data_IF_197287710091
#
_entry.id   IF_197287710091
#
_cell.length_a   1.000
_cell.length_b   1.000
_cell.length_c   1.000
_cell.angle_alpha   90.00
_cell.angle_beta   90.00
_cell.angle_gamma   90.00
#
_symmetry.space_group_name_H-M   'P 1'
#
loop_
_entity.id
_entity.type
_entity.pdbx_description
1 polymer ?
#
# COMPACT_ATOMS: atom_id res chain seq x y z
N UNK A 1 26.25 5.86 3.01
CA UNK A 1 25.58 6.12 1.73
C UNK A 1 26.87 7.35 1.31
N UNK A 2 27.08 7.29 0.19
CA UNK A 2 27.90 8.24 -0.56
C UNK A 2 27.15 9.15 -1.13
N UNK A 3 27.76 10.68 -1.62
CA UNK A 3 26.95 11.63 -2.01
C UNK A 3 26.70 10.92 -3.68
N UNK A 4 27.70 10.12 -4.06
CA UNK A 4 27.58 9.69 -5.63
C UNK A 4 26.54 8.87 -5.49
N UNK A 5 26.11 7.49 -4.90
CA UNK A 5 24.96 7.00 -4.38
C UNK A 5 23.84 7.60 -4.70
N UNK A 6 23.55 8.29 -3.72
CA UNK A 6 22.62 8.95 -3.91
C UNK A 6 22.46 10.19 -5.18
N UNK A 7 23.08 10.87 -5.51
CA UNK A 7 23.16 11.52 -7.03
C UNK A 7 22.53 10.28 -8.09
N UNK A 8 22.96 9.18 -7.87
CA UNK A 8 22.81 8.07 -8.87
C UNK A 8 21.54 7.66 -8.85
N UNK A 9 20.74 7.82 -7.78
CA UNK A 9 19.77 7.36 -7.36
C UNK A 9 18.73 8.34 -7.84
N UNK A 10 18.89 9.34 -7.44
CA UNK A 10 18.03 10.70 -7.86
C UNK A 10 18.21 10.87 -9.17
N UNK A 11 19.14 10.55 -10.12
CA UNK A 11 19.31 10.44 -11.64
C UNK A 11 18.51 9.34 -12.21
N UNK A 12 18.23 8.08 -11.67
CA UNK A 12 17.51 6.91 -11.98
C UNK A 12 16.38 7.07 -11.76
N UNK A 13 15.56 7.82 -10.70
CA UNK A 13 14.07 8.60 -10.62
C UNK A 13 13.73 9.32 -10.93
N UNK A 14 14.60 10.45 -11.46
CA UNK A 14 14.21 11.70 -12.58
C UNK A 14 14.23 10.87 -14.20
N UNK A 15 14.41 9.57 -13.87
CA UNK A 15 13.87 8.73 -16.09
C UNK A 15 12.93 7.96 -15.60
N UNK A 16 13.02 7.68 -14.34
CA UNK A 16 12.21 6.22 -13.81
C UNK A 16 10.93 6.19 -13.46
N UNK A 17 9.85 5.73 -13.67
CA UNK A 17 8.46 6.69 -12.97
C UNK A 17 9.03 5.52 -11.65
N UNK A 18 8.74 6.01 -10.70
CA UNK A 18 8.65 5.44 -9.15
C UNK A 18 7.34 5.31 -8.87
N UNK A 19 6.76 4.27 -8.66
CA UNK A 19 5.09 4.01 -8.19
C UNK A 19 5.17 3.13 -7.10
N UNK A 20 4.48 4.12 -5.80
CA UNK A 20 4.34 3.52 -5.16
C UNK A 20 2.95 3.36 -4.45
N UNK A 21 2.43 1.80 -3.98
CA UNK A 21 1.18 0.99 -3.97
C UNK A 21 0.46 1.42 -3.16
N UNK A 22 0.80 2.38 -1.96
CA UNK A 22 -0.20 2.28 -0.52
C UNK A 22 0.81 3.75 -0.12
N UNK A 23 -0.56 4.83 0.34
CA UNK A 23 -0.08 5.77 0.84
C UNK A 23 -1.83 6.67 1.56
N UNK A 24 -1.71 6.61 2.26
CA UNK A 24 -3.03 7.47 3.14
C UNK A 24 -3.44 8.22 3.31
N UNK A 25 -2.71 9.30 2.76
CA UNK A 25 -2.97 10.53 2.84
C UNK A 25 -4.33 10.78 3.07
N UNK A 26 -5.00 10.57 1.56
CA UNK A 26 -6.57 10.86 1.57
C UNK A 26 -7.80 10.43 3.55
N UNK A 27 -6.96 9.46 4.36
CA UNK A 27 -7.27 9.51 5.17
C UNK A 27 -6.46 10.06 6.44
N UNK A 28 -5.80 10.13 6.30
CA UNK A 28 -4.65 11.41 7.83
C UNK A 28 -5.61 12.61 7.41
N UNK A 29 -5.78 13.16 5.71
CA UNK A 29 -6.81 14.49 5.53
C UNK A 29 -7.98 14.25 6.18
N UNK A 30 -8.60 13.23 6.24
CA UNK A 30 -10.15 13.46 7.20
C UNK A 30 -10.17 13.23 8.08
N UNK A 31 -8.78 12.61 9.13
CA UNK A 31 -8.78 13.34 10.39
C UNK A 31 -8.10 14.43 10.91
N UNK A 32 -8.20 15.32 9.73
CA UNK A 32 -7.62 16.73 10.26
C UNK A 32 -8.60 17.52 10.23
N UNK A 33 -9.82 17.26 8.69
CA UNK A 33 -10.70 18.08 8.29
C UNK A 33 -11.81 17.58 8.42
N UNK A 34 -12.33 16.57 9.14
CA UNK A 34 -13.33 15.73 8.94
C UNK A 34 -13.82 14.99 8.01
N UNK A 35 -14.80 14.43 7.98
CA UNK A 35 -15.90 13.49 6.82
C UNK A 35 -16.19 14.32 6.19
N UNK A 36 -16.17 15.74 5.88
CA UNK A 36 -16.86 16.53 4.63
C UNK A 36 -15.27 16.50 3.45
N UNK A 37 -15.42 16.27 2.13
CA UNK A 37 -14.11 15.47 1.09
C UNK A 37 -13.46 16.65 0.99
N UNK A 38 -14.21 18.33 0.54
CA UNK A 38 -13.98 19.12 0.49
C UNK A 38 -12.69 19.88 1.33
N UNK A 39 -13.66 19.23 2.88
CA UNK A 39 -12.96 20.13 4.16
C UNK A 39 -11.56 19.49 4.26
N UNK A 40 -11.83 18.40 4.09
CA UNK A 40 -10.95 17.23 4.44
C UNK A 40 -10.03 17.37 3.21
N UNK A 41 -9.77 17.62 2.17
CA UNK A 41 -8.61 17.87 1.06
C UNK A 41 -7.95 19.11 1.17
N UNK A 42 -8.96 20.45 1.94
CA UNK A 42 -8.38 21.59 1.91
C UNK A 42 -7.77 21.90 3.53
N UNK A 43 -8.29 20.90 4.39
CA UNK A 43 -7.56 20.66 5.85
C UNK A 43 -5.76 21.16 6.07
N UNK A 44 -4.88 20.89 4.91
CA UNK A 44 -3.91 21.12 4.79
C UNK A 44 -3.10 22.00 3.77
N UNK A 45 -1.99 22.61 4.11
CA UNK A 45 -1.55 23.20 2.81
C UNK A 45 -0.31 22.57 2.03
N UNK A 46 -1.13 21.20 1.32
CA UNK A 46 0.15 20.29 0.88
C UNK A 46 1.36 21.01 0.28
N UNK A 47 1.48 22.38 -0.41
CA UNK A 47 2.61 23.14 -1.17
C UNK A 47 3.10 23.19 -0.51
N UNK A 48 3.46 23.14 1.18
CA UNK A 48 4.72 23.66 1.85
C UNK A 48 4.78 22.23 2.73
N UNK A 49 6.49 22.36 3.66
CA UNK A 49 6.21 21.08 4.22
C UNK A 49 5.41 20.90 5.32
N UNK A 50 4.85 19.50 5.35
CA UNK A 50 4.15 19.39 6.77
C UNK A 50 4.50 18.59 7.90
N UNK A 51 4.88 19.06 9.07
CA UNK A 51 5.55 18.15 10.00
C UNK A 51 4.54 17.36 10.33
N UNK A 52 3.53 17.08 10.09
CA UNK A 52 2.50 16.31 10.99
C UNK A 52 2.48 15.03 9.85
N UNK A 53 2.61 15.36 8.75
CA UNK A 53 2.14 14.49 7.38
C UNK A 53 3.81 13.49 6.78
N UNK A 54 3.46 12.90 5.92
CA UNK A 54 4.21 11.72 5.29
C UNK A 54 4.42 12.31 4.26
N UNK A 55 3.51 13.25 3.76
CA UNK A 55 3.28 13.52 2.63
C UNK A 55 3.23 14.82 2.35
N UNK A 56 3.77 15.69 1.45
CA UNK A 56 3.59 17.06 1.02
C UNK A 56 4.15 16.82 -0.20
N UNK A 57 3.71 18.05 -1.02
CA UNK A 57 4.17 18.02 -2.43
C UNK A 57 5.88 18.92 -2.62
N UNK A 58 6.57 19.68 -1.60
CA UNK A 58 8.18 19.05 -1.26
C UNK A 58 8.99 18.20 -1.17
N UNK A 59 8.50 17.07 -0.68
CA UNK A 59 9.00 15.77 -0.14
C UNK A 59 8.58 15.28 -1.21
N UNK A 60 7.35 14.71 -2.21
CA UNK A 60 7.47 14.01 -3.23
C UNK A 60 8.29 14.57 -4.13
N UNK A 61 8.26 15.65 -4.34
CA UNK A 61 9.39 16.39 -5.32
C UNK A 61 11.06 15.56 -4.93
N UNK A 62 11.03 16.02 -3.81
CA UNK A 62 12.85 15.57 -2.99
C UNK A 62 12.71 14.28 -3.53
N UNK A 63 11.61 13.28 -3.65
CA UNK A 63 11.45 11.93 -3.18
C UNK A 63 11.05 11.39 -4.75
N UNK A 64 10.88 12.12 -5.65
CA UNK A 64 11.05 11.92 -7.24
C UNK A 64 9.87 11.03 -7.52
N UNK A 65 8.80 10.84 -6.46
CA UNK A 65 7.28 9.73 -6.66
C UNK A 65 7.02 10.52 -8.10
N UNK A 66 6.65 9.59 -9.08
CA UNK A 66 5.86 9.99 -10.82
C UNK A 66 4.42 9.53 -10.36
N UNK A 67 3.86 8.36 -9.32
CA UNK A 67 3.19 7.78 -9.84
C UNK A 67 1.95 7.33 -8.12
N UNK A 68 1.07 6.93 -8.08
CA UNK A 68 0.54 6.82 -6.59
C UNK A 68 -0.30 6.54 -6.49
N UNK A 69 -0.53 5.00 -5.38
CA UNK A 69 -1.91 4.44 -5.56
C UNK A 69 -2.67 4.99 -4.64
N UNK A 70 -3.24 6.05 -4.40
CA UNK A 70 -4.19 6.96 -3.13
C UNK A 70 -5.14 5.93 -2.22
N UNK A 71 -4.81 5.35 -1.36
CA UNK A 71 -5.28 4.31 -0.34
C UNK A 71 -6.94 5.16 -0.33
N UNK A 72 -8.32 4.73 -0.25
CA UNK A 72 -9.01 5.37 -0.29
C UNK A 72 -9.55 4.13 1.23
N UNK A 73 -8.97 3.67 1.93
CA UNK A 73 -9.35 3.23 2.87
C UNK A 73 -10.39 3.77 4.35
N UNK A 74 -10.87 3.09 4.59
CA UNK A 74 -11.79 3.10 5.92
C UNK A 74 -12.06 1.87 6.74
N UNK A 75 -11.76 2.76 8.11
CA UNK A 75 -11.69 2.08 9.14
C UNK A 75 -12.99 0.67 9.17
N UNK A 76 -12.41 -0.21 9.66
CA UNK A 76 -13.43 -2.24 9.78
C UNK A 76 -14.96 -1.66 10.86
N UNK A 77 -15.02 -0.85 11.68
CA UNK A 77 -16.06 -0.42 12.26
C UNK A 77 -17.14 0.24 11.49
N UNK A 78 -16.83 0.59 10.15
CA UNK A 78 -18.20 1.67 9.13
C UNK A 78 -18.21 -0.59 8.28
N UNK A 79 -19.54 -0.13 8.97
CA UNK A 79 -20.10 -1.91 8.15
C UNK A 79 -21.25 -1.42 7.08
N UNK A 80 -21.74 -2.37 6.11
CA UNK A 80 -22.66 -2.30 5.47
C UNK A 80 -22.31 -1.24 4.61
N UNK A 81 -23.95 -0.23 4.76
CA UNK A 81 -24.44 0.90 3.88
C UNK A 81 -23.20 2.49 4.31
N UNK A 82 -22.50 2.29 5.78
CA UNK A 82 -21.62 2.87 5.90
C UNK A 82 -20.55 3.22 5.62
N UNK A 83 -19.72 1.98 5.84
CA UNK A 83 -18.73 1.63 4.96
C UNK A 83 -18.61 2.21 3.43
N UNK A 84 -20.06 1.68 2.41
CA UNK A 84 -19.93 1.96 1.84
C UNK A 84 -19.87 3.78 1.17
N UNK A 85 -20.71 4.36 2.15
CA UNK A 85 -20.40 5.89 1.87
C UNK A 85 -19.20 6.56 2.62
N UNK A 86 -18.40 5.83 3.46
CA UNK A 86 -16.89 6.27 3.95
C UNK A 86 -16.47 6.28 2.56
N UNK A 87 -16.23 5.01 1.35
CA UNK A 87 -15.14 4.72 0.83
C UNK A 87 -15.85 5.52 0.15
N UNK A 88 -17.00 6.06 -0.35
CA UNK A 88 -17.32 6.83 -1.37
C UNK A 88 -16.87 8.44 -1.07
N UNK A 89 -16.57 9.00 0.27
CA UNK A 89 -16.20 9.73 0.30
C UNK A 89 -14.78 9.86 0.36
N UNK A 90 -13.71 9.26 0.89
CA UNK A 90 -12.64 8.59 0.51
C UNK A 90 -12.40 8.79 -0.57
N UNK A 91 -12.92 8.35 -2.11
CA UNK A 91 -12.78 8.76 -3.31
C UNK A 91 -12.87 9.75 -3.66
N UNK A 92 -14.06 10.79 -2.58
CA UNK A 92 -14.30 12.13 -3.05
C UNK A 92 -12.73 13.08 -2.91
N UNK A 93 -12.29 12.72 -1.62
CA UNK A 93 -11.52 13.50 -1.00
C UNK A 93 -10.02 13.09 -2.16
N UNK A 94 -10.14 12.35 -2.72
CA UNK A 94 -8.66 12.24 -4.06
C UNK A 94 -9.34 13.01 -5.02
N UNK A 95 -10.22 12.73 -5.65
CA UNK A 95 -10.79 13.49 -7.15
C UNK A 95 -10.54 15.31 -6.63
N UNK A 96 -10.97 15.67 -5.34
CA UNK A 96 -10.96 17.23 -4.77
C UNK A 96 -9.43 17.50 -4.64
N UNK A 97 -8.66 16.55 -4.16
CA UNK A 97 -7.10 17.02 -4.36
C UNK A 97 -6.54 16.99 -5.74
N UNK A 98 -6.71 16.42 -6.53
CA UNK A 98 -6.80 16.29 -7.88
C UNK A 98 -7.23 17.51 -8.53
N UNK A 99 -8.26 18.11 -8.18
CA UNK A 99 -9.28 19.48 -8.40
C UNK A 99 -7.83 20.58 -8.12
N UNK A 100 -8.06 20.50 -6.81
CA UNK A 100 -7.19 21.42 -6.09
C UNK A 100 -5.83 21.65 -6.59
N UNK A 101 -5.37 20.98 -7.24
CA UNK A 101 -3.72 20.50 -7.54
C UNK A 101 -3.41 20.00 -8.82
N UNK A 102 -4.17 20.63 -10.05
CA UNK A 102 -4.10 20.09 -11.35
C UNK A 102 -2.39 20.40 -11.90
N UNK A 103 -2.06 21.49 -11.32
CA UNK A 103 -0.60 20.87 -11.91
C UNK A 103 0.47 20.40 -11.21
N UNK A 104 0.23 19.59 -10.38
CA UNK A 104 0.70 19.05 -9.50
C UNK A 104 0.19 17.06 -9.60
N UNK A 105 -1.05 16.72 -9.94
CA UNK A 105 -1.50 15.69 -9.82
C UNK A 105 -2.69 15.63 -11.01
N UNK A 106 -2.76 13.93 -11.66
CA UNK A 106 -3.54 13.48 -12.54
C UNK A 106 -4.26 12.39 -12.19
N UNK A 107 -5.70 12.42 -12.05
CA UNK A 107 -6.17 11.11 -12.31
C UNK A 107 -6.03 10.35 -13.70
N UNK A 108 -5.50 9.28 -13.13
CA UNK A 108 -5.16 8.14 -14.28
C UNK A 108 -5.77 7.19 -13.81
N UNK A 109 -6.14 6.14 -15.11
CA UNK A 109 -6.81 4.78 -15.37
C UNK A 109 -6.39 4.14 -16.35
N UNK A 110 -4.91 3.97 -16.71
CA UNK A 110 -4.56 3.31 -17.31
C UNK A 110 -2.82 3.50 -17.16
N UNK A 111 -2.23 2.47 -17.51
CA UNK A 111 -0.54 2.46 -17.63
C UNK A 111 -0.20 3.69 -18.69
N UNK A 112 -0.37 3.28 -19.73
CA UNK A 112 -0.60 4.53 -20.51
C UNK A 112 -0.69 5.82 -20.01
N UNK A 113 -1.91 6.98 -19.65
CA UNK A 113 -2.32 7.48 -18.22
C UNK A 113 -1.36 8.01 -17.88
N UNK A 114 -1.01 6.78 -16.71
CA UNK A 114 0.21 7.18 -15.99
C UNK A 114 1.81 7.80 -16.73
N UNK A 115 2.29 6.92 -17.54
CA UNK A 115 3.00 7.31 -18.57
C UNK A 115 3.10 8.65 -18.85
N UNK A 116 2.01 8.77 -19.34
CA UNK A 116 2.05 10.76 -19.83
C UNK A 116 1.85 11.74 -18.69
N UNK A 117 1.06 11.48 -17.92
CA UNK A 117 0.71 12.18 -16.19
C UNK A 117 2.32 12.53 -16.14
N UNK A 118 3.28 11.07 -15.89
CA UNK A 118 4.80 11.69 -15.78
C UNK A 118 5.64 12.79 -16.77
N UNK A 119 5.80 12.27 -17.99
CA UNK A 119 6.07 13.02 -18.63
C UNK A 119 5.41 14.25 -18.60
N UNK A 120 4.55 14.67 -18.41
CA UNK A 120 3.84 16.27 -18.19
C UNK A 120 4.55 17.03 -16.76
N UNK A 121 5.13 16.02 -15.95
CA UNK A 121 5.86 16.52 -14.65
C UNK A 121 4.88 16.48 -13.62
N UNK A 122 3.77 15.82 -13.83
CA UNK A 122 2.56 15.61 -13.05
C UNK A 122 2.81 14.47 -12.25
N UNK A 123 2.48 13.91 -11.06
CA UNK A 123 2.23 12.41 -10.35
C UNK A 123 0.57 11.53 -10.82
N UNK A 124 0.91 10.55 -11.12
CA UNK A 124 0.07 10.10 -11.70
C UNK A 124 -1.06 9.69 -10.32
N UNK A 125 -2.02 9.77 -10.25
CA UNK A 125 -2.80 9.63 -9.45
C UNK A 125 -3.74 8.29 -9.57
N UNK A 126 -3.43 7.18 -9.12
CA UNK A 126 -4.62 6.22 -8.89
C UNK A 126 -5.64 5.80 -7.65
N UNK A 127 -6.29 5.38 -7.45
CA UNK A 127 -7.25 4.93 -6.22
C UNK A 127 -6.95 3.30 -5.96
N UNK A 128 -7.08 3.11 -4.77
CA UNK A 128 -6.96 1.62 -4.01
C UNK A 128 -8.17 1.58 -3.11
N UNK A 129 -8.69 0.61 -2.87
CA UNK A 129 -9.63 0.53 -1.91
C UNK A 129 -8.92 -0.45 -1.06
N UNK A 130 -8.91 -0.22 0.65
CA UNK A 130 -7.95 -0.83 1.43
C UNK A 130 -8.98 -2.10 2.49
N UNK A 131 -9.56 -3.08 1.80
CA UNK A 131 -11.00 -4.22 2.50
C UNK A 131 -12.22 -3.67 2.02
N UNK A 132 -12.37 -5.73 1.34
CA UNK A 132 -13.65 -5.96 1.10
C UNK A 132 -14.64 -5.49 2.00
N UNK A 133 -15.12 -5.06 2.66
CA UNK A 133 -16.19 -3.83 3.88
C UNK A 133 -16.67 -2.94 3.00
N UNK A 134 -15.90 -2.47 2.43
CA UNK A 134 -16.11 -1.29 1.55
C UNK A 134 -17.06 -1.32 0.31
N UNK A 135 -17.40 -3.10 -0.17
CA UNK A 135 -18.20 -3.08 -1.09
C UNK A 135 -19.67 -3.87 -0.40
N UNK A 136 -19.88 -3.88 1.23
CA UNK A 136 -20.85 -4.76 1.34
C UNK A 136 -21.34 -5.80 0.70
N UNK A 137 -20.57 -6.82 0.55
CA UNK A 137 -21.14 -8.01 -0.53
C UNK A 137 -21.95 -7.78 -1.37
N UNK A 138 -21.82 -6.82 -2.68
CA UNK A 138 -22.10 -6.36 -3.52
C UNK A 138 -21.10 -6.47 -4.69
N UNK A 139 -21.43 -7.18 -5.34
CA UNK A 139 -20.97 -7.35 -6.86
C UNK A 139 -20.93 -5.67 -7.76
N UNK A 140 -22.35 -5.29 -7.38
CA UNK A 140 -22.78 -3.94 -7.91
C UNK A 140 -22.11 -2.85 -7.38
N UNK A 141 -21.58 -2.55 -6.14
CA UNK A 141 -21.36 -1.45 -5.27
C UNK A 141 -19.10 -1.63 -5.82
N UNK A 142 -18.79 -2.91 -6.18
CA UNK A 142 -17.91 -3.06 -6.53
C UNK A 142 -17.42 -2.63 -8.20
N UNK A 143 -18.31 -2.78 -8.89
CA UNK A 143 -18.13 -1.87 -10.33
C UNK A 143 -18.73 -0.84 -10.29
N UNK A 144 -19.26 0.36 -9.37
CA UNK A 144 -19.38 1.29 -9.36
C UNK A 144 -18.14 2.08 -8.23
N UNK A 145 -17.19 1.37 -7.47
CA UNK A 145 -16.00 2.05 -6.97
C UNK A 145 -14.87 1.91 -8.16
N UNK A 146 -15.38 0.64 -9.44
CA UNK A 146 -13.80 1.01 -10.44
C UNK A 146 -14.45 1.96 -11.43
N UNK A 147 -16.09 2.35 -11.65
CA UNK A 147 -16.07 3.56 -12.31
C UNK A 147 -15.40 4.68 -11.72
N UNK A 148 -15.53 4.66 -10.20
CA UNK A 148 -15.00 6.15 -10.01
C UNK A 148 -13.29 6.36 -9.87
N UNK A 149 -12.77 5.32 -10.43
CA UNK A 149 -11.29 5.40 -10.41
C UNK A 149 -10.61 4.22 -9.48
N UNK A 150 -10.93 3.64 -8.98
CA UNK A 150 -10.50 2.48 -8.12
C UNK A 150 -9.94 1.17 -8.75
N UNK A 151 -8.73 0.94 -8.62
CA UNK A 151 -7.59 0.37 -9.64
C UNK A 151 -7.67 -1.29 -8.99
N UNK A 152 -7.53 -0.86 -7.61
CA UNK A 152 -6.95 -2.04 -7.23
C UNK A 152 -8.43 -2.30 -6.16
N UNK A 153 -8.75 -3.30 -5.08
CA UNK A 153 -9.06 -3.21 -3.84
C UNK A 153 -8.04 -4.85 -2.84
N UNK A 154 -7.86 -4.60 -2.10
CA UNK A 154 -7.44 -5.19 -1.06
C UNK A 154 -8.94 -6.22 -0.06
N UNK A 155 -8.51 -7.33 -0.42
CA UNK A 155 -9.51 -8.21 -0.19
C UNK A 155 -10.06 -8.31 1.33
N UNK A 156 -9.45 -8.07 2.97
CA UNK A 156 -9.79 -7.89 3.30
C UNK A 156 -8.61 -6.56 3.66
N UNK A 157 -8.87 -5.84 5.30
CA UNK A 157 -8.03 -5.25 6.09
C UNK A 157 -7.72 -5.95 7.72
N UNK A 158 -7.83 -5.43 8.71
CA UNK A 158 -7.25 -5.86 9.49
C UNK A 158 -8.33 -7.23 10.32
N UNK A 159 -9.30 -7.69 9.89
CA UNK A 159 -10.48 -8.22 10.01
C UNK A 159 -11.21 -9.23 9.32
N UNK A 160 -11.45 -10.47 9.33
CA UNK A 160 -12.26 -11.15 8.24
C UNK A 160 -13.11 -10.54 7.54
N UNK A 161 -13.44 -10.48 7.02
CA UNK A 161 -14.51 -10.38 5.64
C UNK A 161 -15.56 -11.67 6.14
N UNK A 162 -17.16 -11.43 5.48
CA UNK A 162 -18.14 -12.61 5.80
C UNK A 162 -17.57 -13.89 4.72
N UNK A 163 -16.19 -13.27 3.74
CA UNK A 163 -16.10 -13.80 2.49
C UNK A 163 -14.41 -14.02 2.21
N UNK A 164 -13.89 -13.79 3.05
CA UNK A 164 -12.04 -13.74 3.03
C UNK A 164 -11.62 -13.64 4.44
N UNK A 165 -10.40 -14.45 5.02
CA UNK A 165 -9.86 -14.56 5.76
C UNK A 165 -8.59 -13.56 5.68
N UNK A 166 -8.29 -12.81 6.92
CA UNK A 166 -7.34 -11.87 7.01
C UNK A 166 -5.83 -12.17 7.87
N UNK A 167 -5.56 -12.09 7.58
CA UNK A 167 -3.85 -12.23 8.18
C UNK A 167 -3.82 -12.25 9.49
N UNK A 168 -4.23 -11.16 10.50
CA UNK A 168 -4.39 -10.96 11.96
C UNK A 168 -6.10 -10.95 12.40
N UNK A 169 -6.66 -11.87 11.74
CA UNK A 169 -7.72 -12.13 12.46
C UNK A 169 -7.73 -14.00 12.38
N UNK A 170 -8.85 -14.51 13.36
CA UNK A 170 -8.87 -16.02 13.27
C UNK A 170 -9.48 -16.68 12.23
N UNK A 171 -8.88 -17.59 11.75
CA UNK A 171 -9.59 -18.00 11.01
C UNK A 171 -11.01 -18.37 10.34
N UNK A 172 -11.69 -18.39 9.53
CA UNK A 172 -12.95 -18.40 9.46
C UNK A 172 -13.59 -19.56 8.42
N UNK A 173 -13.16 -18.82 7.12
CA UNK A 173 -13.10 -19.39 6.00
C UNK A 173 -12.27 -20.45 5.05
N UNK A 174 -11.22 -20.32 5.87
CA UNK A 174 -10.38 -21.90 5.08
C UNK A 174 -9.54 -20.88 3.72
N UNK A 175 -9.81 -19.57 3.79
CA UNK A 175 -9.21 -18.01 2.63
C UNK A 175 -10.25 -17.86 2.40
N UNK A 176 -10.64 -17.78 0.66
CA UNK A 176 -11.99 -17.62 0.16
C UNK A 176 -13.56 -18.44 0.04
N UNK A 177 -14.47 -18.01 0.55
CA UNK A 177 -15.74 -18.32 0.01
C UNK A 177 -16.05 -18.23 -1.08
N UNK A 178 -17.18 -18.90 -1.72
CA UNK A 178 -17.59 -19.10 -3.41
C UNK A 178 -18.06 -17.74 -3.94
N UNK A 179 -18.39 -16.71 -3.09
CA UNK A 179 -18.33 -15.43 -3.13
C UNK A 179 -17.29 -14.72 -2.93
N UNK A 180 -16.75 -15.16 -1.95
CA UNK A 180 -15.01 -14.55 -2.25
C UNK A 180 -14.10 -14.89 -3.36
N UNK A 181 -14.59 -15.92 -4.05
CA UNK A 181 -13.77 -16.48 -5.28
C UNK A 181 -14.58 -15.53 -6.48
N UNK A 182 -16.17 -15.33 -6.47
CA UNK A 182 -16.88 -14.22 -7.48
C UNK A 182 -15.87 -13.12 -7.60
N UNK A 183 -16.08 -12.81 -5.89
CA UNK A 183 -15.74 -10.91 -5.81
C UNK A 183 -13.84 -11.26 -6.78
N UNK A 184 -12.98 -12.12 -7.02
CA UNK A 184 -11.64 -11.85 -7.75
C UNK A 184 -12.47 -11.69 -8.69
N UNK A 185 -13.04 -13.00 -9.87
CA UNK A 185 -13.37 -13.00 -11.08
C UNK A 185 -14.03 -12.16 -11.42
N UNK A 186 -14.97 -11.59 -10.99
CA UNK A 186 -15.57 -9.76 -10.67
C UNK A 186 -14.53 -8.77 -10.84
N UNK A 187 -13.92 -8.81 -10.25
CA UNK A 187 -12.49 -8.34 -10.26
C UNK A 187 -11.47 -8.21 -11.62
N UNK A 188 -11.42 -9.20 -11.82
CA UNK A 188 -10.51 -9.37 -13.07
C UNK A 188 -11.37 -9.17 -14.18
N UNK A 189 -12.98 -9.28 -14.35
CA UNK A 189 -14.03 -8.57 -15.43
C UNK A 189 -13.71 -7.38 -15.54
N UNK A 190 -13.19 -6.74 -14.86
CA UNK A 190 -13.67 -5.02 -14.84
C UNK A 190 -12.44 -4.29 -14.70
N UNK A 191 -11.04 -5.14 -14.80
CA UNK A 191 -9.63 -4.58 -14.97
C UNK A 191 -8.94 -3.53 -13.03
N UNK A 192 -10.03 -4.67 -12.42
CA UNK A 192 -9.98 -4.02 -10.86
C UNK A 192 -8.41 -5.04 -10.80
N UNK A 193 -7.46 -4.55 -9.97
CA UNK A 193 -6.19 -5.60 -9.91
C UNK A 193 -6.54 -6.13 -8.11
N UNK A 194 -6.32 -7.34 -7.98
CA UNK A 194 -6.46 -8.02 -6.31
C UNK A 194 -5.64 -7.63 -6.25
N UNK A 195 -5.52 -6.99 -4.85
CA UNK A 195 -4.45 -6.78 -3.70
C UNK A 195 -4.72 -7.75 -2.37
N UNK A 196 -3.62 -8.65 -1.85
CA UNK A 196 -3.08 -9.63 -0.97
C UNK A 196 -2.57 -9.24 0.08
N UNK A 197 -1.93 -7.67 0.03
CA UNK A 197 -1.76 -7.15 1.32
C UNK A 197 -2.88 -7.74 2.60
N UNK A 198 -2.78 -7.56 3.90
CA UNK A 198 -3.37 -8.20 4.71
C UNK A 198 -4.37 -9.43 5.05
N UNK A 199 -4.30 -10.13 3.56
CA UNK A 199 -4.90 -10.67 4.21
C UNK A 199 -4.46 -12.65 4.56
N UNK A 200 -5.12 -13.40 4.83
CA UNK A 200 -4.13 -14.91 5.96
C UNK A 200 -3.79 -15.22 4.55
N UNK A 201 -2.67 -16.22 4.41
CA UNK A 201 -1.70 -16.79 3.88
C UNK A 201 -3.12 -18.25 2.85
N UNK A 202 -4.00 -18.20 3.68
CA UNK A 202 -4.90 -19.33 2.82
C UNK A 202 -5.68 -18.38 1.26
N UNK A 203 -5.90 -17.61 2.16
CA UNK A 203 -6.86 -16.28 1.09
C UNK A 203 -5.81 -16.45 0.10
N UNK A 204 -4.45 -15.63 0.47
CA UNK A 204 -3.66 -15.61 -0.74
C UNK A 204 -3.48 -16.43 -1.64
N UNK A 205 -3.17 -17.95 -1.49
CA UNK A 205 -3.30 -19.22 -2.49
C UNK A 205 -4.52 -19.24 -3.19
N UNK A 206 -6.00 -19.08 -2.46
CA UNK A 206 -6.79 -19.40 -3.07
C UNK A 206 -7.40 -18.21 -3.88
N UNK A 207 -6.98 -17.03 -3.55
CA UNK A 207 -6.84 -15.93 -4.84
C UNK A 207 -5.93 -15.59 -6.29
N UNK A 208 -4.34 -16.24 -5.93
CA UNK A 208 -3.99 -16.35 -7.06
C UNK A 208 -4.06 -17.68 -7.64
N UNK A 209 -4.98 -18.41 -7.12
CA UNK A 209 -5.31 -19.72 -7.82
C UNK A 209 -6.67 -19.60 -8.34
N UNK A 210 -7.59 -18.26 -8.32
CA UNK A 210 -8.93 -18.44 -9.01
C UNK A 210 -8.19 -16.91 -10.17
N UNK A 211 -7.02 -16.00 -9.67
CA UNK A 211 -7.20 -14.92 -10.29
C UNK A 211 -6.42 -15.11 -11.98
N UNK A 212 -7.49 -14.84 -12.87
CA UNK A 212 -6.99 -15.27 -14.38
C UNK A 212 -5.84 -14.04 -14.67
N UNK A 213 -5.76 -12.41 -13.92
CA UNK A 213 -5.14 -11.48 -13.66
C UNK A 213 -4.05 -11.46 -12.80
N UNK A 214 -2.63 -10.79 -13.51
CA UNK A 214 -1.84 -10.70 -12.10
C UNK A 214 -2.19 -9.85 -10.96
N UNK A 215 -1.89 -10.35 -9.62
CA UNK A 215 -2.07 -10.12 -8.37
C UNK A 215 -0.94 -8.84 -7.81
N UNK A 216 -1.59 -8.09 -7.13
CA UNK A 216 -0.52 -7.20 -6.15
C UNK A 216 -0.58 -7.64 -4.81
N UNK A 217 0.48 -6.99 -3.82
CA UNK A 217 0.70 -6.81 -2.69
C UNK A 217 0.88 -5.41 -2.60
N UNK A 218 0.29 -4.72 -2.32
CA UNK A 218 0.31 -2.77 -2.71
C UNK A 218 1.02 -2.27 -1.48
N UNK A 219 1.36 -3.29 0.29
CA UNK A 219 2.56 -2.94 1.06
C UNK A 219 2.09 -4.03 1.66
N UNK A 220 3.14 -5.07 1.29
CA UNK A 220 3.47 -6.41 1.77
C UNK A 220 5.11 -6.86 2.13
N UNK A 221 5.60 -7.44 3.10
CA UNK A 221 7.03 -7.44 2.91
C UNK A 221 7.43 -9.14 3.69
N UNK A 222 8.39 -9.64 3.70
CA UNK A 222 8.81 -11.10 3.53
C UNK A 222 8.69 -11.50 4.92
N UNK A 223 7.72 -13.04 4.95
CA UNK A 223 7.65 -13.87 6.63
C UNK A 223 9.27 -13.99 6.96
N UNK A 224 9.47 -15.22 6.09
CA UNK A 224 11.14 -15.61 5.95
C UNK A 224 12.03 -14.35 7.04
N UNK A 225 11.92 -13.25 6.30
CA UNK A 225 12.75 -12.44 6.92
C UNK A 225 12.88 -11.50 8.66
N UNK A 226 11.31 -11.50 7.99
CA UNK A 226 10.78 -11.67 9.75
C UNK A 226 8.98 -11.86 9.75
N UNK A 227 9.06 -13.20 11.18
CA UNK A 227 7.59 -13.19 11.29
C UNK A 227 6.60 -12.92 11.49
N UNK A 228 6.16 -12.15 10.75
CA UNK A 228 4.68 -11.44 11.27
C UNK A 228 3.26 -11.96 10.22
N UNK A 229 2.18 -12.01 10.91
CA UNK A 229 0.99 -12.22 10.01
C UNK A 229 1.07 -11.40 8.58
N UNK A 230 1.14 -10.21 8.68
CA UNK A 230 0.94 -9.48 7.89
C UNK A 230 1.93 -9.49 6.22
N UNK A 231 3.49 -10.41 6.80
CA UNK A 231 4.02 -10.55 5.76
C UNK A 231 3.71 -11.72 4.65
N UNK A 232 4.54 -11.99 3.52
CA UNK A 232 4.18 -12.91 2.54
C UNK A 232 5.10 -14.64 2.91
N UNK A 233 4.24 -15.42 2.65
CA UNK A 233 5.34 -16.15 2.77
C UNK A 233 6.15 -16.87 1.73
N UNK A 234 7.35 -17.66 1.58
CA UNK A 234 8.12 -17.78 0.42
C UNK A 234 7.26 -18.57 -0.62
N UNK A 235 6.09 -19.82 -0.50
CA UNK A 235 5.68 -20.20 -1.07
C UNK A 235 4.53 -19.53 -1.82
N UNK A 236 3.79 -18.57 -1.53
CA UNK A 236 3.43 -17.42 -2.06
C UNK A 236 3.97 -16.68 -3.24
N UNK A 237 5.18 -16.24 -2.57
CA UNK A 237 6.14 -15.27 -3.42
C UNK A 237 6.43 -16.00 -4.48
N UNK A 238 6.97 -17.31 -4.49
CA UNK A 238 7.21 -18.05 -5.66
C UNK A 238 6.07 -18.49 -6.71
N UNK A 239 4.90 -18.18 -6.44
CA UNK A 239 3.61 -18.09 -7.38
C UNK A 239 3.68 -16.99 -8.28
N UNK A 240 4.32 -15.71 -7.97
CA UNK A 240 4.18 -14.34 -8.87
C UNK A 240 4.40 -14.79 -9.72
N UNK A 241 5.71 -15.47 -10.26
CA UNK A 241 6.44 -15.34 -11.84
C UNK A 241 5.26 -16.50 -12.66
N UNK A 242 4.47 -16.64 -12.08
CA UNK A 242 3.84 -17.89 -12.52
C UNK A 242 2.11 -16.78 -13.24
N UNK A 243 1.97 -15.95 -12.21
CA UNK A 243 0.84 -15.08 -12.05
C UNK A 243 0.53 -13.67 -12.79
N UNK A 244 2.05 -13.59 -12.93
CA UNK A 244 2.41 -12.29 -13.86
C UNK A 244 2.62 -11.28 -12.52
N UNK A 245 2.03 -11.10 -11.21
CA UNK A 245 1.82 -10.57 -10.25
C UNK A 245 2.89 -9.62 -9.61
N UNK A 246 3.31 -9.05 -8.60
CA UNK A 246 4.22 -8.08 -8.16
C UNK A 246 3.46 -7.69 -6.53
N UNK A 247 5.07 -8.16 -6.14
CA UNK A 247 5.20 -7.48 -4.25
C UNK A 247 5.56 -6.36 -3.85
N UNK A 248 4.81 -5.57 -3.30
CA UNK A 248 5.05 -4.27 -3.27
C UNK A 248 5.84 -4.05 -1.59
N UNK A 249 6.78 -3.73 -1.80
CA UNK A 249 7.67 -3.94 -0.33
C UNK A 249 7.35 -2.44 0.76
N UNK A 250 6.95 -3.08 1.60
CA UNK A 250 6.27 -1.79 3.10
C UNK A 250 7.18 -1.57 3.89
N UNK A 251 7.14 -0.21 3.92
CA UNK A 251 8.52 -0.06 5.32
C UNK A 251 7.49 0.34 6.91
N UNK A 252 6.44 -0.22 7.23
CA UNK A 252 5.66 -0.10 8.53
C UNK A 252 6.92 -1.33 9.24
N UNK A 253 7.76 -0.58 10.47
CA UNK A 253 8.56 -0.71 11.19
C UNK A 253 8.61 -2.19 11.95
N UNK A 254 6.96 -2.28 12.22
CA UNK A 254 6.42 -3.76 13.34
C UNK A 254 6.45 -4.90 12.14
N UNK A 255 6.57 -4.51 10.86
CA UNK A 255 6.35 -5.45 9.89
C UNK A 255 7.61 -5.88 9.36
N UNK A 256 8.92 -5.38 9.14
CA UNK A 256 10.01 -5.22 8.60
C UNK A 256 11.10 -5.36 9.73
N UNK A 257 11.03 -5.16 11.10
CA UNK A 257 12.59 -5.33 11.96
C UNK A 257 11.77 -5.78 13.02
N UNK A 258 12.64 -7.33 13.64
CA UNK A 258 12.66 -8.35 14.42
C UNK A 258 12.17 -7.44 15.73
N UNK A 259 13.29 -6.49 15.95
CA UNK A 259 12.88 -5.46 17.51
C UNK A 259 11.67 -5.19 17.61
N UNK A 260 11.12 -4.55 16.68
CA UNK A 260 10.46 -3.92 16.36
C UNK A 260 8.85 -4.60 16.81
N UNK A 261 8.57 -5.59 15.93
CA UNK A 261 7.73 -6.33 16.29
C UNK A 261 7.54 -7.00 17.75
N UNK A 262 8.92 -7.56 18.56
CA UNK A 262 8.64 -8.05 19.57
C UNK A 262 8.01 -7.00 20.37
N UNK A 263 8.68 -5.45 20.19
CA UNK A 263 7.93 -4.69 21.18
C UNK A 263 6.22 -4.26 20.82
N UNK A 264 5.80 -4.55 19.84
CA UNK A 264 4.41 -4.20 19.25
C UNK A 264 3.74 -5.86 19.70
N UNK A 265 4.19 -6.49 20.16
CA UNK A 265 3.64 -8.40 20.94
C UNK A 265 3.47 -7.67 21.79
N UNK A 266 4.46 -6.82 22.59
CA UNK A 266 4.38 -6.87 24.29
C UNK A 266 3.24 -5.53 23.76
N UNK A 267 3.24 -4.66 23.24
CA UNK A 267 1.98 -3.52 23.17
C UNK A 267 0.91 -4.49 22.62
N UNK A 268 0.34 -5.21 22.38
CA UNK A 268 -0.41 -6.23 21.96
C UNK A 268 -0.74 -6.71 23.13
N UNK A 269 0.18 -7.36 23.74
CA UNK A 269 -0.72 -8.00 24.91
C UNK A 269 -1.16 -7.63 25.96
N UNK A 270 -0.32 -6.21 26.12
CA UNK A 270 -0.60 -5.23 27.17
C UNK A 270 -2.29 -4.50 26.87
N UNK A 271 -2.88 -4.01 25.63
CA UNK A 271 -3.92 -3.93 24.98
C UNK A 271 -5.35 -5.26 25.30
N UNK A 272 -4.82 -6.42 25.00
CA UNK A 272 -5.72 -7.39 25.61
C UNK A 272 -5.62 -7.58 27.01
N UNK A 273 -4.45 -7.42 27.60
CA UNK A 273 -4.74 -7.40 29.00
C UNK A 273 -5.81 -6.08 29.73
N UNK A 274 -5.54 -4.63 29.14
CA UNK A 274 -7.19 -4.11 29.02
C UNK A 274 -8.12 -4.37 28.51
N UNK A 275 -8.33 -5.13 27.90
CA UNK A 275 -9.48 -5.13 26.78
C UNK A 275 -9.85 -4.34 26.12
N UNK A 276 -8.88 -4.12 25.27
CA UNK A 276 -8.99 -3.30 24.12
C UNK A 276 -8.62 -4.20 23.00
N UNK A 277 -9.27 -3.81 21.87
CA UNK A 277 -8.81 -4.50 20.59
C UNK A 277 -7.62 -4.21 19.73
N UNK A 278 -6.18 -4.81 19.76
CA UNK A 278 -5.20 -4.77 19.07
C UNK A 278 -5.62 -4.29 17.56
N UNK A 279 -6.28 -4.92 17.11
CA UNK A 279 -6.35 -4.75 15.37
C UNK A 279 -7.72 -3.31 15.15
N UNK A 280 -8.32 -2.83 15.73
CA UNK A 280 -8.59 -1.29 16.00
C UNK A 280 -7.26 -0.32 15.82
N UNK A 281 -7.04 0.35 15.19
CA UNK A 281 -6.12 1.44 14.84
C UNK A 281 -6.12 2.19 15.47
N UNK A 282 -7.50 3.16 15.68
CA UNK A 282 -7.72 3.84 16.73
C UNK A 282 -7.26 3.82 18.16
N UNK A 283 -7.89 2.54 18.92
CA UNK A 283 -7.59 2.42 20.07
C UNK A 283 -6.07 1.68 20.48
N UNK A 284 -5.40 1.42 19.31
CA UNK A 284 -3.80 1.25 18.80
C UNK A 284 -3.00 2.31 19.18
N UNK A 285 -3.40 3.43 18.32
CA UNK A 285 -2.93 4.74 18.62
C UNK A 285 -3.12 5.28 19.35
N UNK A 286 -4.16 5.44 20.41
CA UNK A 286 -4.44 5.88 21.47
C UNK A 286 -3.66 4.80 22.49
N UNK A 287 -3.30 4.01 23.08
CA UNK A 287 -3.39 3.03 24.03
C UNK A 287 -1.75 2.62 23.57
N UNK A 288 -0.98 3.18 22.59
CA UNK A 288 0.45 3.62 22.21
C UNK A 288 0.82 4.56 22.68
N UNK A 289 0.13 5.80 22.85
CA UNK A 289 0.62 7.32 23.24
C UNK A 289 0.47 7.09 24.94
N UNK A 290 -0.39 6.58 25.95
CA UNK A 290 -0.23 6.83 26.80
C UNK A 290 0.55 5.42 27.28
N UNK A 291 0.76 4.50 26.81
CA UNK A 291 1.44 3.04 27.76
C UNK A 291 2.73 3.68 27.74
N UNK A 292 2.80 3.34 29.27
CA UNK A 292 4.38 3.09 30.17
C UNK A 292 5.23 1.99 29.85
N UNK A 293 5.47 1.18 28.73
CA UNK A 293 5.67 0.49 28.30
C UNK A 293 7.45 0.45 27.64
N UNK A 294 7.75 -0.42 27.57
CA UNK A 294 9.60 -0.03 27.02
C UNK A 294 9.49 0.73 25.67
N UNK A 295 10.48 1.42 25.59
CA UNK A 295 10.91 2.36 24.30
C UNK A 295 10.64 1.32 23.03
N UNK A 296 9.95 2.23 22.49
CA UNK A 296 9.68 1.82 21.03
C UNK A 296 11.00 1.76 20.11
N UNK A 297 11.57 0.51 19.29
CA UNK A 297 12.88 0.50 18.80
C UNK A 297 12.65 1.27 17.60
N UNK A 298 13.55 1.55 16.87
CA UNK A 298 14.01 1.77 15.23
C UNK A 298 13.85 1.10 14.44
N UNK A 299 13.60 1.06 13.61
CA UNK A 299 14.02 0.35 11.98
C UNK A 299 14.79 1.08 11.51
N UNK A 300 15.48 0.52 10.23
CA UNK A 300 16.31 1.35 8.94
C UNK A 300 15.62 0.90 7.86
N UNK A 301 16.58 1.76 7.27
CA UNK A 301 16.54 1.40 5.77
C UNK A 301 16.96 -0.28 5.30
N UNK A 302 18.35 -0.55 5.82
CA UNK A 302 19.00 -1.70 6.02
C UNK A 302 17.32 -3.16 6.23
N UNK A 303 16.54 -2.56 6.76
CA UNK A 303 15.48 -3.45 7.19
C UNK A 303 14.58 -3.67 6.18
N UNK A 304 14.55 -2.74 5.55
CA UNK A 304 13.88 -2.28 4.49
C UNK A 304 14.39 -3.29 3.18
N UNK A 305 15.78 -2.76 2.52
CA UNK A 305 16.72 -3.97 2.05
C UNK A 305 16.54 -5.07 1.83
N UNK A 306 16.64 -5.73 2.90
CA UNK A 306 16.72 -6.84 3.52
C UNK A 306 15.81 -7.89 2.88
N UNK A 307 14.27 -7.23 3.00
CA UNK A 307 12.78 -7.72 2.75
C UNK A 307 13.36 -7.40 0.86
N UNK A 308 13.53 -6.38 0.52
CA UNK A 308 13.88 -6.38 -1.29
C UNK A 308 14.56 -7.37 -1.42
N UNK A 309 15.42 -7.35 -1.48
CA UNK A 309 16.63 -8.28 -1.56
C UNK A 309 16.16 -10.09 -1.32
N UNK A 310 15.58 -10.72 -0.49
CA UNK A 310 14.94 -11.59 0.09
C UNK A 310 13.40 -11.52 -1.12
N UNK A 311 12.78 -10.80 -1.25
CA UNK A 311 11.76 -11.02 -2.69
C UNK A 311 12.21 -11.00 -3.62
N UNK A 312 13.24 -10.38 -3.96
CA UNK A 312 13.70 -10.62 -5.70
C UNK A 312 14.23 -12.16 -5.87
N UNK A 313 15.45 -12.72 -4.50
CA UNK A 313 15.71 -13.83 -4.33
C UNK A 313 14.51 -15.03 -4.90
N UNK A 314 13.41 -15.04 -4.21
CA UNK A 314 12.14 -15.63 -4.16
C UNK A 314 10.89 -15.56 -5.09
N UNK A 315 10.74 -14.41 -5.74
CA UNK A 315 9.92 -13.95 -6.57
C UNK A 315 10.64 -13.65 -8.00
N UNK A 316 11.83 -13.20 -8.10
CA UNK A 316 12.51 -12.84 -8.78
C UNK A 316 12.58 -11.41 -9.28
N UNK A 317 13.43 -10.78 -9.92
CA UNK A 317 13.13 -9.07 -10.08
C UNK A 317 12.11 -8.38 -10.56
N UNK A 318 11.50 -9.05 -12.01
CA UNK A 318 10.02 -8.73 -12.18
C UNK A 318 8.90 -8.72 -11.28
N UNK A 319 9.15 -8.78 -10.11
CA UNK A 319 7.79 -8.92 -9.38
C UNK A 319 8.02 -8.47 -8.20
N UNK A 320 8.74 -7.49 -8.00
CA UNK A 320 8.82 -6.59 -7.10
C UNK A 320 8.74 -5.30 -7.13
N UNK A 321 8.20 -4.44 -6.19
CA UNK A 321 7.74 -2.61 -6.30
C UNK A 321 7.91 -2.56 -4.65
N UNK A 322 7.19 -1.37 -4.95
CA UNK A 322 7.21 -0.42 -3.69
C UNK A 322 5.67 0.24 -2.81
N UNK A 323 5.62 -0.28 -1.78
CA UNK A 323 4.30 0.11 -1.26
C UNK A 323 4.42 0.81 0.06
N UNK A 324 4.97 2.16 0.39
CA UNK A 324 5.46 3.04 1.55
C UNK A 324 4.81 2.80 2.83
N UNK A 325 3.73 3.07 2.60
CA UNK A 325 2.43 2.88 3.69
C UNK A 325 2.66 4.27 4.45
N UNK A 326 2.76 5.31 3.47
CA UNK A 326 3.18 6.75 4.13
C UNK A 326 1.66 6.59 4.32
N UNK A 327 1.33 7.83 5.34
CA UNK A 327 0.54 8.27 6.44
C UNK A 327 -0.05 7.25 7.17
N UNK A 328 -0.13 6.41 6.45
CA UNK A 328 -0.96 4.92 7.31
C UNK A 328 -0.49 4.44 8.52
N UNK A 329 0.74 4.65 9.06
CA UNK A 329 1.51 4.78 10.39
C UNK A 329 2.13 5.50 11.08
N UNK A 330 2.07 5.41 12.66
CA UNK A 330 2.65 6.74 12.73
C UNK A 330 4.44 7.11 13.14
N UNK A 331 4.78 6.09 12.24
CA UNK A 331 6.30 6.46 12.38
C UNK A 331 7.07 5.30 11.21
N UNK A 332 7.98 5.55 11.02
CA UNK A 332 8.75 5.26 9.91
C UNK A 332 10.31 4.44 10.30
N UNK A 333 10.97 3.58 9.21
CA UNK A 333 12.02 3.91 9.19
C UNK A 333 12.73 4.62 9.12
N UNK A 334 14.22 4.41 10.03
CA UNK A 334 15.57 5.82 9.94
C UNK A 334 15.96 5.62 8.89
N UNK A 335 16.05 6.69 7.45
CA UNK A 335 16.17 6.86 6.70
C UNK A 335 15.07 6.46 5.54
N UNK A 336 14.04 6.55 5.85
CA UNK A 336 12.42 6.43 4.72
C UNK A 336 11.68 7.15 6.02
N UNK A 337 11.64 8.61 6.62
CA UNK A 337 10.88 8.90 7.63
C UNK A 337 9.86 9.47 6.96
N UNK A 338 9.43 9.79 5.49
CA UNK A 338 8.97 10.16 4.83
C UNK A 338 8.47 10.26 3.10
N UNK A 339 8.11 10.71 2.22
CA UNK A 339 7.96 10.43 0.78
C UNK A 339 9.31 11.23 0.50
N UNK A 340 9.98 12.30 0.83
CA UNK A 340 11.09 12.51 0.26
C UNK A 340 12.39 11.73 0.20
N UNK A 341 12.03 10.31 0.89
CA UNK A 341 13.59 9.48 1.40
C UNK A 341 13.68 8.22 0.22
N UNK A 342 12.53 8.12 -0.75
CA UNK A 342 13.36 7.08 -1.88
C UNK A 342 14.58 7.18 -2.16
N UNK A 343 15.16 7.89 -2.78
CA UNK A 343 16.75 8.24 -3.11
C UNK A 343 17.89 7.74 -2.00
N UNK A 344 16.92 7.53 -0.97
CA UNK A 344 17.91 6.46 -0.05
C UNK A 344 18.13 5.67 0.07
N UNK A 345 17.09 4.70 -0.44
CA UNK A 345 16.52 3.07 -0.16
C UNK A 345 17.34 2.86 -1.85
N UNK A 346 17.08 3.65 -2.95
CA UNK A 346 17.66 3.02 -3.82
C UNK A 346 19.49 3.50 -3.71
N UNK A 347 19.99 4.66 -3.56
CA UNK A 347 21.18 4.31 -3.47
C UNK A 347 21.76 3.72 -2.24
N UNK A 348 21.12 3.04 -1.81
CA UNK A 348 21.48 1.77 -0.48
C UNK A 348 21.65 0.52 -0.90
N UNK A 349 20.42 0.47 -2.31
CA UNK A 349 20.53 -0.73 -3.34
C UNK A 349 21.74 -0.27 -4.35
N UNK A 350 21.79 0.24 -5.15
CA UNK A 350 23.26 0.82 -5.67
C UNK A 350 24.69 0.33 -5.17
N UNK A 351 24.39 0.21 -3.58
CA UNK A 351 25.54 0.35 -3.03
C UNK A 351 26.23 -0.82 -2.80
N UNK A 352 24.95 -1.59 -2.73
CA UNK A 352 25.01 -3.22 -2.59
C UNK A 352 24.94 -4.25 -4.12
N UNK A 353 25.66 -3.05 -5.06
CA UNK A 353 25.54 -3.88 -6.73
C UNK A 353 24.56 -3.97 -7.22
N UNK A 354 23.48 -3.32 -7.13
CA UNK A 354 21.86 -3.58 -7.97
C UNK A 354 22.51 -2.75 -9.10
N UNK A 355 22.06 -3.28 -10.27
CA UNK A 355 21.91 -2.62 -11.49
C UNK A 355 20.81 -1.19 -11.28
N UNK A 356 21.49 -0.68 -12.34
CA UNK A 356 20.56 0.67 -12.54
C UNK A 356 19.02 0.39 -12.94
N UNK A 357 19.04 -1.06 -14.05
CA UNK A 357 18.01 -1.76 -14.91
C UNK A 357 17.01 -2.21 -13.83
N UNK A 358 17.55 -3.11 -12.92
CA UNK A 358 16.93 -3.43 -11.59
C UNK A 358 16.22 -2.72 -10.76
N UNK A 359 16.64 -1.74 -10.37
CA UNK A 359 16.51 -0.78 -9.71
C UNK A 359 15.16 0.22 -10.34
N UNK A 360 15.10 0.59 -11.91
CA UNK A 360 14.03 1.06 -12.21
C UNK A 360 12.94 -0.16 -12.59
N UNK A 361 13.05 -1.36 -12.54
CA UNK A 361 12.41 -2.23 -12.33
C UNK A 361 11.45 -2.61 -10.94
N UNK A 362 12.00 -2.24 -9.98
CA UNK A 362 11.60 -2.14 -8.60
C UNK A 362 10.85 -0.85 -8.41
N UNK A 363 11.23 0.47 -8.85
CA UNK A 363 10.89 2.11 -8.71
C UNK A 363 9.27 1.37 -9.40
N UNK A 364 9.08 1.08 -10.79
CA UNK A 364 7.83 1.03 -11.31
C UNK A 364 7.68 0.50 -12.42
N UNK A 365 8.59 0.07 -13.19
CA UNK A 365 8.51 -0.86 -14.81
C UNK A 365 7.50 -2.06 -14.25
N UNK A 366 7.98 -2.52 -13.16
CA UNK A 366 6.79 -4.06 -12.71
C UNK A 366 5.13 -3.52 -12.24
N UNK A 367 5.29 -2.70 -11.78
CA UNK A 367 3.72 -1.55 -11.28
C UNK A 367 3.26 -1.53 -12.60
N UNK A 368 3.50 -0.73 -13.53
CA UNK A 368 3.27 -0.26 -15.05
C UNK A 368 2.95 -1.48 -15.84
N UNK A 369 3.99 -2.66 -16.03
CA UNK A 369 3.73 -4.08 -16.44
C UNK A 369 2.06 -4.35 -16.15
N UNK A 370 2.25 -4.56 -14.24
CA UNK A 370 1.19 -5.39 -13.97
C UNK A 370 -0.34 -4.39 -14.14
N UNK A 371 -0.28 -2.78 -13.82
CA UNK A 371 -0.86 -2.42 -14.09
C UNK A 371 -1.19 -2.57 -15.67
N UNK A 372 -0.65 -2.47 -16.94
CA UNK A 372 -0.87 -2.40 -18.33
C UNK A 372 -1.87 -3.94 -18.75
N UNK A 373 -1.03 -4.79 -18.19
CA UNK A 373 -1.95 -6.55 -18.07
C UNK A 373 -3.23 -6.70 -17.86
N UNK A 374 -3.45 -5.64 -16.42
CA UNK A 374 -4.86 -5.47 -16.35
C UNK A 374 -6.04 -4.88 -17.36
N UNK A 375 -5.31 -3.80 -17.30
CA UNK A 375 -5.60 -2.83 -18.62
C UNK A 375 -6.80 -3.64 -19.50
N UNK A 376 -5.75 -4.89 -19.80
CA UNK A 376 -6.09 -5.53 -20.91
C UNK A 376 -7.45 -6.43 -20.96
N UNK A 377 -8.08 -7.00 -19.80
CA UNK A 377 -8.88 -7.35 -19.12
C UNK A 377 -10.22 -6.61 -18.50
N UNK A 378 -9.99 -5.25 -19.28
CA UNK A 378 -11.51 -4.37 -18.96
C UNK A 378 -12.27 -4.09 -20.65
N UNK A 379 -11.50 -4.53 -21.36
CA UNK A 379 -11.68 -4.36 -22.88
C UNK A 379 -13.05 -4.75 -23.57
#
# INVERSE_FOLDING_TARGET
MTNEALQRAVKLLDAAILADGHNDLPWELRQHGGPNPVEAAASLDLTVRQPALHTDFPKLADGKLGMQFWSVYVPCEFEGHSAVTAVLEQIEVVHQLAERYPDRLRLVDTADEAEAAFADGRIASLLGAEGGHSIAESLGVLRILRRLGVRYMTLTHNYNTTWADSGTDEPAHGGLTEFGRDVVREMNKIGMMVDLSHVAPSTMRAAIEVSSAPVIFSHSSCLAVNDHPRNIPDDVLALLPGNGGVAMTTFVPAFISPKVTAWDHELKAAMEAAGQDYRNLGQRGQFAKDWDGPVKPKATVDDVVAHVEHAREVAGIDHIGLGGDYDGVGSLPEGLEDTSKYPVLFAALLERGWSEEDCAKLAGKNTLRVLREVDGFAR
#
